data_IF_211488814338
#
_entry.id   IF_211488814338
#
_cell.length_a   1.000
_cell.length_b   1.000
_cell.length_c   1.000
_cell.angle_alpha   90.00
_cell.angle_beta   90.00
_cell.angle_gamma   90.00
#
_symmetry.space_group_name_H-M   'P 1'
#
loop_
_entity.id
_entity.type
_entity.pdbx_description
1 polymer ?
#
# COMPACT_ATOMS: atom_id res chain seq x y z
N UNK A 1 29.02 -15.57 -0.86
CA UNK A 1 28.75 -15.19 -0.13
C UNK A 1 27.08 -15.60 0.12
N UNK A 2 27.41 -15.56 1.51
CA UNK A 2 25.98 -16.15 2.71
C UNK A 2 24.58 -15.54 1.87
N UNK A 3 23.76 -16.02 1.69
CA UNK A 3 22.33 -15.98 1.14
C UNK A 3 21.96 -14.90 2.51
N UNK A 4 21.27 -13.69 1.71
CA UNK A 4 20.76 -12.66 3.10
C UNK A 4 19.44 -12.69 3.64
N UNK A 5 19.03 -12.73 4.46
CA UNK A 5 17.39 -12.83 4.49
C UNK A 5 17.36 -11.85 5.17
N UNK A 6 15.86 -11.47 4.85
CA UNK A 6 15.03 -10.16 5.12
C UNK A 6 13.86 -10.55 5.98
N UNK A 7 13.61 -9.99 7.08
CA UNK A 7 12.10 -9.94 7.65
C UNK A 7 11.84 -8.63 7.52
N UNK A 8 10.51 -8.37 6.83
CA UNK A 8 9.38 -6.57 6.53
C UNK A 8 8.72 -7.12 7.99
N UNK A 9 8.55 -6.46 8.56
CA UNK A 9 7.24 -6.31 9.45
C UNK A 9 6.41 -4.82 9.23
N UNK A 10 5.29 -5.30 8.37
CA UNK A 10 4.23 -4.34 8.20
C UNK A 10 3.34 -3.64 9.13
N UNK A 11 3.60 -2.32 9.37
CA UNK A 11 3.08 -1.71 10.22
C UNK A 11 1.51 -0.89 10.23
N UNK A 12 0.34 -2.25 9.82
CA UNK A 12 -0.42 -2.05 9.80
C UNK A 12 -1.82 -3.23 9.96
N UNK A 13 -2.95 -2.66 10.44
CA UNK A 13 -4.03 -3.45 10.92
C UNK A 13 -4.91 -3.71 10.38
N UNK A 14 -5.00 -3.35 8.98
CA UNK A 14 -5.87 -3.22 7.41
C UNK A 14 -5.30 -4.86 6.51
N UNK A 15 -6.26 -5.80 7.08
CA UNK A 15 -5.95 -7.31 6.18
C UNK A 15 -5.65 -7.24 4.94
N UNK A 16 -7.05 -6.60 4.48
CA UNK A 16 -6.97 -6.05 2.90
C UNK A 16 -5.31 -5.71 2.09
N UNK A 17 -4.79 -5.04 2.86
CA UNK A 17 -3.60 -4.02 2.91
C UNK A 17 -2.75 -5.47 2.53
N UNK A 18 -2.72 -5.87 4.26
CA UNK A 18 -1.66 -7.13 4.36
C UNK A 18 -1.62 -8.32 2.89
N UNK A 19 -2.62 -8.95 2.84
CA UNK A 19 -3.01 -9.55 1.87
C UNK A 19 -2.22 -9.39 0.34
N UNK A 20 -2.50 -7.70 -0.26
CA UNK A 20 -2.00 -7.32 -1.27
C UNK A 20 -0.46 -7.09 -1.11
N UNK A 21 0.14 -6.85 0.16
CA UNK A 21 1.60 -6.26 -0.04
C UNK A 21 2.16 -8.50 -0.31
N UNK A 22 1.45 -9.28 0.55
CA UNK A 22 2.38 -10.62 0.30
C UNK A 22 2.30 -10.67 -1.17
N UNK A 23 1.06 -10.57 -1.93
CA UNK A 23 0.78 -11.41 -2.87
C UNK A 23 1.64 -10.41 -4.25
N UNK A 24 2.13 -9.15 -4.01
CA UNK A 24 2.83 -8.45 -4.74
C UNK A 24 4.03 -8.90 -4.47
N UNK A 25 5.00 -9.41 -2.99
CA UNK A 25 6.08 -9.95 -2.71
C UNK A 25 6.57 -11.33 -2.74
N UNK A 26 5.63 -12.19 -3.19
CA UNK A 26 5.21 -13.65 -3.46
C UNK A 26 5.48 -13.52 -5.20
N UNK A 27 5.10 -12.57 -5.96
CA UNK A 27 4.66 -12.35 -7.53
C UNK A 27 6.10 -12.44 -7.77
N UNK A 28 7.09 -11.57 -7.15
CA UNK A 28 8.28 -11.11 -7.05
C UNK A 28 9.29 -12.36 -7.02
N UNK A 29 8.94 -13.08 -6.15
CA UNK A 29 9.98 -14.37 -5.89
C UNK A 29 9.94 -15.12 -7.14
N UNK A 30 8.60 -15.74 -7.36
CA UNK A 30 8.08 -16.58 -8.66
C UNK A 30 8.82 -15.93 -9.64
N UNK A 31 8.94 -14.17 -10.27
CA UNK A 31 9.31 -14.17 -11.66
C UNK A 31 11.10 -14.18 -11.41
N UNK A 32 11.96 -13.74 -9.80
CA UNK A 32 13.07 -14.12 -9.79
C UNK A 32 13.51 -15.68 -10.13
N UNK A 33 12.83 -16.43 -9.42
CA UNK A 33 13.02 -17.98 -9.59
C UNK A 33 13.12 -18.40 -11.21
N UNK A 34 12.40 -17.71 -11.62
CA UNK A 34 12.06 -18.02 -13.60
C UNK A 34 13.32 -17.70 -14.25
N UNK A 35 13.47 -16.21 -13.83
CA UNK A 35 15.36 -15.66 -14.37
C UNK A 35 16.22 -16.79 -13.98
N UNK A 36 16.23 -17.06 -12.77
CA UNK A 36 17.37 -18.23 -12.58
C UNK A 36 17.31 -19.11 -13.32
N UNK A 37 16.30 -20.28 -13.52
CA UNK A 37 16.22 -21.38 -14.39
C UNK A 37 16.71 -21.39 -15.71
N UNK A 38 16.64 -20.21 -16.60
CA UNK A 38 17.39 -19.79 -17.67
C UNK A 38 18.89 -19.23 -18.25
N UNK A 39 19.63 -19.69 -16.95
CA UNK A 39 20.89 -20.28 -17.06
C UNK A 39 21.79 -18.87 -16.71
N UNK A 40 20.85 -17.51 -15.91
CA UNK A 40 21.71 -16.15 -15.43
C UNK A 40 22.74 -16.52 -14.13
N UNK A 41 23.73 -15.77 -14.01
CA UNK A 41 24.57 -15.90 -12.85
C UNK A 41 24.08 -14.83 -11.96
N UNK A 42 23.23 -15.24 -11.89
CA UNK A 42 22.22 -14.09 -11.16
C UNK A 42 22.33 -14.64 -9.45
N UNK A 43 22.24 -13.03 -8.55
CA UNK A 43 22.88 -14.06 -7.35
C UNK A 43 21.30 -14.83 -6.24
N UNK A 44 21.68 -15.40 -6.06
CA UNK A 44 20.23 -16.57 -5.49
C UNK A 44 19.34 -15.39 -4.32
N UNK A 45 18.24 -15.44 -5.09
CA UNK A 45 17.11 -14.59 -4.53
C UNK A 45 17.47 -14.76 -3.25
N UNK A 46 17.27 -13.55 -2.46
CA UNK A 46 17.12 -13.30 -0.77
C UNK A 46 15.74 -13.69 -0.50
N UNK A 47 15.58 -14.22 0.72
CA UNK A 47 14.41 -15.04 1.09
C UNK A 47 13.90 -13.74 2.15
N UNK A 48 12.88 -13.16 1.56
CA UNK A 48 11.88 -11.88 2.00
C UNK A 48 10.89 -12.49 2.73
N UNK A 49 10.26 -12.80 4.35
CA UNK A 49 9.52 -12.49 5.38
C UNK A 49 8.93 -11.90 5.53
N UNK A 50 7.66 -11.81 4.93
CA UNK A 50 6.53 -10.67 5.72
C UNK A 50 5.51 -10.72 6.24
N UNK A 51 6.00 -10.44 7.31
CA UNK A 51 5.02 -10.75 9.02
C UNK A 51 3.98 -8.88 9.29
N UNK A 52 3.04 -9.10 9.27
CA UNK A 52 2.05 -8.11 9.97
C UNK A 52 2.76 -7.85 11.23
N UNK A 53 2.05 -6.74 11.94
CA UNK A 53 2.64 -6.59 13.51
C UNK A 53 1.93 -7.45 14.53
N UNK A 54 0.12 -8.06 13.84
CA UNK A 54 0.23 -9.29 14.80
C UNK A 54 1.03 -10.71 14.80
N UNK A 55 1.50 -10.77 13.77
CA UNK A 55 2.12 -11.92 13.43
C UNK A 55 3.63 -11.79 14.37
N UNK A 56 3.99 -10.74 14.15
CA UNK A 56 5.31 -10.25 14.92
C UNK A 56 5.03 -9.55 16.59
N UNK A 57 4.02 -9.83 16.58
CA UNK A 57 3.62 -9.92 18.21
C UNK A 57 4.03 -8.27 18.54
N UNK A 58 3.48 -7.43 18.02
CA UNK A 58 3.86 -6.08 17.83
C UNK A 58 2.49 -5.13 17.98
N UNK A 59 2.13 -5.16 19.18
CA UNK A 59 0.75 -4.38 19.12
C UNK A 59 1.13 -2.80 18.85
N UNK A 60 1.04 -2.19 18.18
CA UNK A 60 1.09 -0.48 17.78
C UNK A 60 0.15 -0.09 16.92
N UNK A 61 -0.78 1.04 17.78
CA UNK A 61 -1.61 1.91 17.06
C UNK A 61 -1.35 3.21 17.17
N UNK A 62 -0.52 4.13 16.67
CA UNK A 62 -0.09 5.18 16.94
C UNK A 62 -1.33 6.31 16.11
N UNK A 63 -1.42 7.55 16.48
CA UNK A 63 -2.13 8.40 15.86
C UNK A 63 -1.52 8.56 15.51
N UNK A 64 -2.39 8.39 13.76
CA UNK A 64 -1.83 9.38 12.67
C UNK A 64 -1.92 10.77 12.54
N UNK A 65 -1.58 11.82 13.01
CA UNK A 65 -1.28 12.98 13.35
C UNK A 65 -1.00 13.83 12.46
N UNK A 66 -0.17 13.36 11.02
CA UNK A 66 0.45 13.49 9.78
C UNK A 66 -0.27 14.43 9.41
N UNK A 67 -0.32 15.35 8.09
CA UNK A 67 -1.24 16.20 7.21
C UNK A 67 -0.65 15.75 5.96
N UNK A 68 0.17 14.88 5.37
CA UNK A 68 0.41 14.27 4.78
C UNK A 68 0.56 12.42 4.61
N UNK A 69 0.25 11.48 3.51
CA UNK A 69 0.32 10.04 2.85
C UNK A 69 1.76 9.67 3.55
N UNK A 70 2.56 10.10 3.47
CA UNK A 70 4.06 10.55 3.94
C UNK A 70 4.33 10.48 5.01
N UNK A 71 4.25 11.24 5.92
CA UNK A 71 4.08 11.64 7.46
C UNK A 71 3.07 10.45 8.44
N UNK A 72 2.17 10.31 7.83
CA UNK A 72 1.52 8.78 8.67
C UNK A 72 2.22 7.57 8.53
N UNK A 73 2.75 7.69 6.85
CA UNK A 73 3.34 6.22 6.92
C UNK A 73 4.76 6.34 7.78
N UNK A 74 5.38 7.16 8.10
CA UNK A 74 6.30 7.54 8.56
C UNK A 74 6.30 7.15 9.57
N UNK A 75 4.98 7.78 10.97
CA UNK A 75 4.59 7.61 12.21
C UNK A 75 4.77 6.07 12.47
N UNK A 76 3.36 5.44 11.57
CA UNK A 76 3.26 4.32 11.58
C UNK A 76 4.64 2.86 11.54
N UNK A 77 5.32 3.81 10.94
CA UNK A 77 6.83 2.71 10.65
C UNK A 77 7.91 2.64 12.15
N UNK A 78 7.76 4.17 12.16
CA UNK A 78 8.76 4.61 13.23
C UNK A 78 8.40 4.08 14.85
N UNK A 79 6.77 3.77 15.20
CA UNK A 79 6.24 3.68 16.41
C UNK A 79 6.28 2.31 16.44
N UNK A 80 6.53 1.27 14.94
CA UNK A 80 6.35 0.00 15.48
C UNK A 80 7.91 -0.52 15.53
N UNK A 81 9.05 0.23 14.94
CA UNK A 81 10.52 0.01 14.94
C UNK A 81 10.86 0.28 16.02
N UNK A 82 10.38 1.31 16.93
CA UNK A 82 10.47 1.36 18.45
C UNK A 82 10.53 0.44 19.34
N UNK A 83 9.18 -0.21 19.22
CA UNK A 83 9.07 -0.99 19.87
C UNK A 83 9.70 -2.77 19.99
N UNK A 84 10.25 -2.61 18.48
CA UNK A 84 11.20 -3.34 18.00
C UNK A 84 12.35 -3.58 18.34
N UNK A 85 12.91 -2.32 18.42
CA UNK A 85 14.89 -2.33 18.36
C UNK A 85 15.39 -2.63 18.71
N UNK A 86 15.07 -3.05 20.33
CA UNK A 86 15.48 -3.70 21.86
C UNK A 86 15.18 -4.97 21.89
N UNK A 87 14.47 -5.59 20.72
CA UNK A 87 14.34 -7.09 20.26
C UNK A 87 15.05 -7.11 19.34
N UNK A 88 16.37 -8.46 19.42
CA UNK A 88 17.19 -9.14 18.11
C UNK A 88 16.14 -9.74 17.16
N UNK A 89 16.68 -9.36 16.05
CA UNK A 89 15.53 -9.83 14.60
C UNK A 89 16.75 -11.56 14.50
N UNK A 90 16.04 -12.48 13.71
CA UNK A 90 16.22 -13.82 14.05
C UNK A 90 17.39 -13.76 13.72
N UNK A 91 18.91 -14.57 13.53
CA UNK A 91 20.06 -15.22 13.26
C UNK A 91 20.32 -14.81 11.45
N UNK A 92 21.52 -13.99 11.21
CA UNK A 92 21.28 -14.02 9.96
C UNK A 92 20.52 -13.29 8.91
N UNK A 93 19.27 -12.18 10.19
CA UNK A 93 18.45 -11.75 9.17
C UNK A 93 17.95 -10.69 9.40
N UNK A 94 18.35 -9.53 8.44
CA UNK A 94 18.32 -8.00 8.14
C UNK A 94 16.20 -8.27 8.78
N UNK A 95 16.26 -7.01 9.65
CA UNK A 95 14.68 -6.58 9.98
C UNK A 95 14.44 -5.30 9.29
N UNK A 96 13.47 -5.21 8.61
CA UNK A 96 13.06 -3.98 8.27
C UNK A 96 11.81 -3.64 8.40
N UNK A 97 11.43 -2.31 9.20
CA UNK A 97 9.83 -2.26 9.23
C UNK A 97 9.41 -1.25 8.53
N UNK A 98 8.06 -1.73 7.64
CA UNK A 98 7.56 -0.83 6.85
C UNK A 98 6.37 -0.35 7.07
N UNK A 99 5.50 0.65 6.63
CA UNK A 99 4.78 0.81 6.64
C UNK A 99 3.79 1.10 5.41
N UNK A 100 2.48 1.47 5.46
CA UNK A 100 1.89 2.37 4.16
C UNK A 100 0.60 3.53 4.85
N UNK A 101 0.51 4.23 4.45
CA UNK A 101 -0.66 5.43 3.86
C UNK A 101 -1.13 5.50 3.20
N UNK A 102 -2.22 5.42 2.44
CA UNK A 102 -2.99 5.25 1.24
C UNK A 102 -4.42 5.79 1.52
N UNK A 103 -5.07 6.97 0.32
CA UNK A 103 -6.29 7.28 0.49
C UNK A 103 -6.79 7.80 -1.09
N UNK A 104 -7.79 8.37 -0.91
CA UNK A 104 -8.45 8.68 -2.34
C UNK A 104 -8.26 10.43 -2.46
N UNK A 105 -7.61 10.63 -3.62
CA UNK A 105 -7.75 12.21 -3.91
C UNK A 105 -8.78 12.50 -4.71
N UNK A 106 -9.92 13.26 -4.60
CA UNK A 106 -10.76 13.47 -6.21
C UNK A 106 -10.49 15.05 -6.04
N UNK A 107 -10.45 15.80 -7.40
CA UNK A 107 -9.38 16.78 -7.56
C UNK A 107 -10.98 17.76 -7.95
N UNK A 108 -12.29 17.78 -8.02
CA UNK A 108 -13.20 18.57 -8.01
C UNK A 108 -13.67 18.77 -5.87
N UNK A 109 -13.16 17.90 -5.21
CA UNK A 109 -13.52 17.94 -3.78
C UNK A 109 -12.29 18.96 -3.20
N UNK A 110 -11.35 19.38 -4.43
CA UNK A 110 -10.18 19.97 -2.86
C UNK A 110 -9.30 18.58 -2.56
N UNK A 111 -8.89 17.52 -3.33
CA UNK A 111 -8.16 16.16 -2.49
C UNK A 111 -9.11 15.73 -1.63
N UNK A 112 -9.89 15.69 -1.27
CA UNK A 112 -10.95 15.21 -0.33
C UNK A 112 -11.08 13.79 -0.85
N UNK A 113 -11.59 12.66 -0.18
CA UNK A 113 -10.89 12.35 1.08
C UNK A 113 -9.58 12.69 1.95
N UNK A 114 -8.72 12.41 0.58
CA UNK A 114 -7.33 12.58 0.94
C UNK A 114 -7.07 11.32 2.26
N UNK A 115 -5.91 12.29 2.85
CA UNK A 115 -5.67 11.55 4.25
C UNK A 115 -6.39 11.31 5.25
N UNK A 116 -8.17 11.83 5.43
CA UNK A 116 -9.11 10.72 5.77
C UNK A 116 -9.68 9.87 5.67
N UNK A 117 -9.13 9.14 4.09
CA UNK A 117 -9.91 8.56 3.50
C UNK A 117 -10.82 7.03 4.45
N UNK A 118 -9.77 6.76 5.19
CA UNK A 118 -9.94 5.60 6.31
C UNK A 118 -11.24 6.14 7.31
N UNK A 119 -11.28 7.20 7.50
CA UNK A 119 -12.16 7.58 8.58
C UNK A 119 -12.65 8.98 8.03
N UNK A 120 -12.91 9.11 6.33
CA UNK A 120 -13.92 10.09 5.90
C UNK A 120 -15.82 9.85 7.02
N UNK A 121 -16.49 10.95 7.37
CA UNK A 121 -17.16 10.78 8.01
C UNK A 121 -17.39 9.68 9.71
N UNK A 122 -16.84 9.24 9.75
CA UNK A 122 -16.35 8.53 11.30
C UNK A 122 -15.79 7.56 10.89
N UNK A 123 -14.79 7.15 11.90
CA UNK A 123 -14.21 5.15 11.62
C UNK A 123 -14.88 4.12 11.55
N UNK A 124 -16.24 4.54 11.99
CA UNK A 124 -17.37 3.51 12.18
C UNK A 124 -18.31 3.49 10.70
N UNK A 125 -18.08 4.35 9.68
CA UNK A 125 -18.89 4.82 9.04
C UNK A 125 -18.60 4.10 7.62
N UNK A 126 -19.68 2.51 7.19
CA UNK A 126 -19.41 1.76 5.98
C UNK A 126 -18.80 2.80 4.72
N UNK A 127 -18.25 1.98 3.83
CA UNK A 127 -17.69 2.41 3.04
C UNK A 127 -18.46 2.92 1.86
N UNK A 128 -19.64 1.97 1.32
CA UNK A 128 -20.64 2.53 0.81
C UNK A 128 -21.74 3.82 0.90
N UNK A 129 -21.92 4.08 2.27
CA UNK A 129 -22.22 5.46 2.51
C UNK A 129 -21.51 6.52 2.15
N UNK A 130 -19.93 6.45 2.36
CA UNK A 130 -18.72 7.35 2.30
C UNK A 130 -18.76 7.46 0.40
N UNK A 131 -18.98 6.43 -0.27
CA UNK A 131 -19.02 6.16 -2.02
C UNK A 131 -20.36 7.62 -2.05
N UNK A 132 -21.47 6.62 -1.80
CA UNK A 132 -22.93 7.52 -1.64
C UNK A 132 -22.63 9.05 -1.19
N UNK A 133 -22.00 9.54 -0.49
CA UNK A 133 -21.95 10.67 -0.40
C UNK A 133 -20.88 11.72 -0.93
N UNK A 134 -19.63 11.37 -1.71
CA UNK A 134 -18.97 11.56 -2.46
C UNK A 134 -19.59 11.71 -3.96
N UNK A 135 -20.61 10.98 -4.38
CA UNK A 135 -21.46 10.75 -5.51
C UNK A 135 -22.26 11.78 -5.36
N UNK A 136 -22.83 12.34 -4.28
CA UNK A 136 -23.46 13.45 -4.31
C UNK A 136 -23.05 14.41 -4.07
N UNK A 137 -21.76 14.60 -3.40
CA UNK A 137 -21.02 15.83 -3.64
C UNK A 137 -20.19 16.17 -5.04
N UNK A 138 -20.51 15.30 -5.97
CA UNK A 138 -19.92 15.19 -7.18
C UNK A 138 -21.03 15.75 -8.14
N UNK A 139 -22.33 15.75 -7.49
CA UNK A 139 -24.13 15.43 -8.39
C UNK A 139 -23.17 16.98 -9.33
N UNK A 140 -23.56 17.06 -10.60
CA UNK A 140 -23.02 18.03 -11.75
C UNK A 140 -22.11 18.43 -12.05
N UNK A 141 -20.84 17.66 -11.30
CA UNK A 141 -20.02 17.63 -11.89
C UNK A 141 -19.81 17.42 -13.40
N UNK A 142 -19.04 17.69 -14.56
CA UNK A 142 -18.83 17.13 -15.59
C UNK A 142 -17.89 16.37 -15.39
N UNK A 143 -17.67 15.16 -16.69
CA UNK A 143 -16.83 13.71 -16.31
C UNK A 143 -15.57 14.49 -16.73
N UNK A 144 -15.25 14.92 -17.18
CA UNK A 144 -13.68 15.20 -17.83
C UNK A 144 -12.85 16.10 -16.29
N UNK A 145 -14.15 16.89 -15.21
CA UNK A 145 -13.39 16.84 -13.90
C UNK A 145 -13.56 16.07 -12.58
N UNK A 146 -14.43 15.18 -13.10
CA UNK A 146 -13.88 14.08 -12.29
C UNK A 146 -12.88 13.25 -11.74
N UNK A 147 -12.09 13.61 -12.07
CA UNK A 147 -10.54 13.02 -12.33
C UNK A 147 -10.09 12.91 -10.36
N UNK A 148 -9.91 12.24 -10.37
CA UNK A 148 -9.33 11.07 -8.55
C UNK A 148 -7.72 10.24 -9.05
N UNK A 149 -7.62 9.87 -8.09
CA UNK A 149 -5.61 9.03 -7.82
C UNK A 149 -6.38 8.36 -6.62
N UNK A 150 -6.23 7.08 -6.74
CA UNK A 150 -5.39 6.12 -5.42
C UNK A 150 -4.30 6.93 -5.23
N UNK A 151 -3.61 7.02 -4.05
CA UNK A 151 -2.00 7.60 -3.31
C UNK A 151 -2.01 6.23 -2.42
N UNK A 152 -0.34 5.64 -2.78
CA UNK A 152 -0.01 5.33 -1.49
C UNK A 152 1.49 6.06 -1.04
N UNK A 153 1.92 6.28 0.13
CA UNK A 153 3.36 6.59 1.14
C UNK A 153 3.52 5.11 1.32
N UNK A 154 4.66 4.68 1.24
CA UNK A 154 5.00 3.41 1.47
C UNK A 154 6.27 3.69 2.29
N UNK A 155 6.85 3.65 3.91
CA UNK A 155 8.09 4.14 4.31
C UNK A 155 8.54 2.87 4.37
N UNK A 156 9.85 3.02 4.78
CA UNK A 156 10.51 1.95 5.47
C UNK A 156 11.43 2.11 6.38
N UNK A 157 11.62 1.86 7.44
CA UNK A 157 12.67 2.46 8.85
C UNK A 157 13.84 0.91 8.74
N UNK A 158 14.98 1.45 8.63
CA UNK A 158 16.19 0.15 8.90
C UNK A 158 16.43 -0.25 9.96
N UNK A 159 17.72 -0.94 10.15
CA UNK A 159 18.21 -1.31 11.35
C UNK A 159 18.67 -0.42 11.67
N UNK A 160 19.38 0.45 11.24
CA UNK A 160 20.18 1.98 11.90
C UNK A 160 19.37 2.89 12.39
N UNK A 161 18.20 2.85 11.86
CA UNK A 161 17.10 4.08 12.37
C UNK A 161 17.07 4.96 11.15
N UNK A 162 17.97 4.42 10.15
CA UNK A 162 17.69 5.39 8.86
C UNK A 162 15.90 5.23 8.70
N UNK A 163 15.40 6.14 7.64
CA UNK A 163 14.07 5.99 6.95
C UNK A 163 13.96 6.30 5.25
N UNK A 164 13.32 5.71 4.88
CA UNK A 164 12.92 6.06 3.44
C UNK A 164 11.49 6.18 2.85
N UNK A 165 11.09 7.04 2.45
CA UNK A 165 9.63 6.99 2.03
C UNK A 165 9.65 7.30 0.52
N UNK A 166 8.46 6.49 -0.37
CA UNK A 166 8.53 6.58 -1.53
C UNK A 166 6.64 7.07 -1.93
N UNK A 167 6.37 7.27 -3.36
CA UNK A 167 4.91 7.47 -3.12
C UNK A 167 4.30 7.10 -4.48
N UNK A 168 3.82 5.89 -4.67
CA UNK A 168 2.63 5.78 -5.93
C UNK A 168 1.09 6.31 -5.66
N UNK A 169 1.49 6.09 -7.60
CA UNK A 169 -0.25 6.90 -7.39
C UNK A 169 -0.63 5.90 -8.75
N UNK A 170 -2.01 5.72 -8.76
CA UNK A 170 -3.11 4.79 -9.79
C UNK A 170 -3.99 6.50 -9.98
N UNK A 171 -4.02 6.98 -11.09
CA UNK A 171 -5.13 7.82 -11.45
C UNK A 171 -5.99 7.27 -12.26
N UNK A 172 -7.12 7.88 -12.28
CA UNK A 172 -8.24 7.60 -13.36
C UNK A 172 -9.27 8.71 -12.29
N UNK A 173 -10.66 8.31 -12.69
CA UNK A 173 -11.43 9.06 -12.43
C UNK A 173 -13.10 8.32 -11.55
N UNK A 174 -13.69 8.87 -10.86
CA UNK A 174 -14.87 8.83 -10.14
C UNK A 174 -15.64 8.58 -10.84
N UNK A 175 -16.23 7.51 -11.07
CA UNK A 175 -17.65 6.81 -12.28
C UNK A 175 -19.41 7.58 -11.37
N UNK A 176 -20.01 7.25 -12.03
CA UNK A 176 -21.34 7.72 -11.76
C UNK A 176 -22.23 6.84 -10.61
N UNK A 177 -21.85 5.99 -10.22
CA UNK A 177 -22.27 4.39 -9.33
C UNK A 177 -21.34 3.71 -8.94
N UNK A 178 -21.51 3.14 -8.02
CA UNK A 178 -21.01 2.28 -7.30
C UNK A 178 -21.54 0.74 -8.09
N UNK A 179 -19.95 0.25 -8.53
CA UNK A 179 -20.22 -1.23 -8.99
C UNK A 179 -18.81 -2.21 -8.75
N UNK A 180 -19.03 -3.30 -9.24
CA UNK A 180 -17.93 -4.55 -8.50
C UNK A 180 -18.01 -5.10 -7.08
N UNK A 181 -17.24 -5.65 -6.81
CA UNK A 181 -17.63 -6.53 -5.72
C UNK A 181 -16.46 -6.86 -5.14
N UNK A 182 -14.97 -7.06 -5.79
CA UNK A 182 -13.19 -7.19 -5.04
C UNK A 182 -13.11 -5.88 -4.79
N UNK A 183 -11.53 -6.31 -4.23
CA UNK A 183 -11.16 -5.36 -3.36
C UNK A 183 -11.69 -4.69 -1.75
N UNK A 184 -11.43 -3.73 -1.93
CA UNK A 184 -11.95 -2.86 -0.71
C UNK A 184 -11.74 -1.32 -0.70
N UNK A 185 -12.62 -0.84 0.12
CA UNK A 185 -12.39 0.94 0.22
C UNK A 185 -13.03 1.43 -0.72
N UNK A 186 -12.76 2.46 -1.79
CA UNK A 186 -13.43 3.26 -2.46
C UNK A 186 -13.14 2.15 -3.74
N UNK A 187 -12.67 1.33 -3.95
CA UNK A 187 -12.92 0.48 -5.81
C UNK A 187 -14.02 0.46 -6.12
N UNK A 188 -14.87 0.12 -5.47
CA UNK A 188 -16.27 0.06 -6.36
C UNK A 188 -16.61 1.75 -7.61
N UNK A 189 -16.45 2.33 -7.10
CA UNK A 189 -16.64 3.72 -7.90
C UNK A 189 -15.05 4.38 -8.84
N UNK A 190 -14.20 3.84 -8.51
CA UNK A 190 -13.23 4.39 -9.32
C UNK A 190 -12.86 3.98 -10.18
N UNK A 191 -12.59 4.24 -11.24
CA UNK A 191 -12.23 4.02 -13.09
C UNK A 191 -10.41 4.12 -13.03
N UNK A 192 -9.42 3.35 -13.01
CA UNK A 192 -8.43 3.64 -13.28
C UNK A 192 -8.35 4.44 -14.81
N UNK A 193 -7.02 4.95 -15.24
CA UNK A 193 -6.97 5.63 -16.63
C UNK A 193 -6.68 4.30 -17.79
N UNK A 194 -7.23 4.11 -18.55
CA UNK A 194 -7.15 3.24 -19.40
C UNK A 194 -8.10 2.15 -19.44
N UNK A 195 -9.08 2.29 -18.43
CA UNK A 195 -10.07 0.92 -18.23
C UNK A 195 -11.49 1.61 -18.44
N UNK A 196 -12.32 0.75 -18.14
CA UNK A 196 -14.06 1.01 -18.45
C UNK A 196 -14.36 0.51 -17.75
N UNK A 197 -13.89 -0.40 -16.81
CA UNK A 197 -14.44 -1.10 -15.62
C UNK A 197 -13.33 -0.34 -14.44
N UNK A 198 -14.32 -0.67 -12.94
CA UNK A 198 -13.99 -0.07 -11.57
C UNK A 198 -13.04 -0.90 -11.49
N UNK A 199 -11.87 -0.28 -10.22
CA UNK A 199 -10.60 -1.47 -9.47
C UNK A 199 -11.71 -2.20 -8.72
N UNK A 200 -12.95 -2.71 -8.36
CA UNK A 200 -13.18 -3.47 -8.19
C UNK A 200 -14.00 -4.60 -9.18
N UNK A 201 -14.25 -3.97 -9.93
CA UNK A 201 -14.42 -5.17 -11.32
C UNK A 201 -12.97 -5.87 -12.13
N UNK A 202 -11.83 -5.50 -11.34
CA UNK A 202 -10.54 -5.87 -12.15
C UNK A 202 -10.13 -7.11 -11.58
N UNK A 203 -9.43 -8.15 -11.84
CA UNK A 203 -8.47 -9.08 -11.36
C UNK A 203 -7.68 -8.78 -10.14
N UNK A 204 -7.18 -9.10 -9.19
CA UNK A 204 -6.30 -8.75 -7.92
C UNK A 204 -4.74 -8.78 -8.86
N UNK A 205 -4.53 -9.27 -9.80
CA UNK A 205 -3.36 -9.41 -10.55
C UNK A 205 -3.56 -7.94 -11.34
N UNK A 206 -4.28 -7.71 -12.12
CA UNK A 206 -4.58 -6.59 -13.35
C UNK A 206 -4.03 -5.50 -11.77
N UNK A 207 -5.41 -5.45 -11.18
CA UNK A 207 -4.92 -4.29 -9.69
C UNK A 207 -3.64 -4.16 -9.39
N UNK A 208 -3.50 -5.34 -8.99
CA UNK A 208 -2.28 -4.77 -8.31
C UNK A 208 -0.59 -4.51 -9.35
N UNK A 209 -0.99 -5.40 -10.76
CA UNK A 209 0.18 -3.91 -12.03
C UNK A 209 0.34 -2.89 -11.84
N UNK A 210 -0.84 -2.08 -11.65
CA UNK A 210 -1.14 -0.61 -11.97
C UNK A 210 -1.22 -0.09 -10.85
N UNK A 211 -1.89 -0.52 -9.45
CA UNK A 211 -2.34 -0.13 -8.84
C UNK A 211 -1.03 0.86 -8.05
N UNK A 212 -1.47 2.22 -7.47
CA UNK A 212 -0.72 3.03 -6.66
C UNK A 212 0.54 1.80 -5.36
N UNK A 213 -0.20 1.39 -4.41
CA UNK A 213 0.26 0.24 -3.52
C UNK A 213 0.99 -0.26 -4.37
N UNK A 214 1.21 -1.25 -5.20
CA UNK A 214 2.09 -1.88 -6.35
C UNK A 214 3.47 -1.44 -6.55
N UNK A 215 3.20 -0.14 -7.49
CA UNK A 215 3.98 0.86 -7.71
C UNK A 215 5.09 1.54 -6.43
N UNK A 216 4.26 1.65 -5.23
CA UNK A 216 4.98 2.48 -3.81
C UNK A 216 6.01 1.26 -3.90
N UNK A 217 5.42 0.14 -3.42
CA UNK A 217 5.93 -1.51 -2.73
C UNK A 217 7.23 -2.10 -3.84
N UNK A 218 6.80 -1.61 -5.27
CA UNK A 218 8.16 -1.92 -6.09
C UNK A 218 9.21 -1.13 -6.12
N UNK A 219 8.85 -0.10 -6.07
CA UNK A 219 10.19 1.29 -6.03
C UNK A 219 10.85 1.15 -4.54
N UNK A 220 9.90 0.79 -3.67
CA UNK A 220 10.55 0.59 -2.02
C UNK A 220 11.65 -0.25 -1.94
N UNK A 221 11.07 -2.10 -2.53
CA UNK A 221 12.12 -2.76 -2.85
C UNK A 221 13.22 -2.90 -3.75
N UNK A 222 12.90 -2.19 -4.46
CA UNK A 222 14.13 -2.03 -5.69
C UNK A 222 15.25 -0.92 -4.77
N UNK A 223 14.80 0.65 -4.32
CA UNK A 223 15.50 1.70 -2.93
C UNK A 223 16.22 0.24 -2.38
N UNK A 224 15.66 -0.54 -1.59
CA UNK A 224 16.33 -1.76 -0.65
C UNK A 224 17.10 -2.52 -1.47
N UNK A 225 17.30 -2.97 -2.55
CA UNK A 225 18.21 -3.61 -3.38
C UNK A 225 17.45 -5.44 -3.23
N UNK A 226 16.16 -4.84 -3.02
CA UNK A 226 15.86 -6.33 -2.76
C UNK A 226 14.83 -6.81 -4.22
N UNK A 227 14.45 -6.55 -5.17
CA UNK A 227 14.32 -6.23 -6.50
C UNK A 227 15.10 -7.22 -6.96
#
# INVERSE_FOLDING_TARGET
MSEQNYQIIFATGNKGKIREIKEIVEERKTAAGEQADRGSSAPKASRIEVLSMKEAGVPADPDETGTTFEENALIKAQAVYDLLRSRPAPQDTIRIVMSDDSGLEIDALGKAPGVLSARYMGYDTDYRLRMEHLLQELEGVPEDKRTARFVAAVSAVLPDGSSMVVRGTMEGRIGHRISGENGFGYDPFFYPDGYDITSADMSPEEKNSISHRGKALREMLSKLGLL
#
